data_IF_326658868557
#
_entry.id   IF_326658868557
#
_cell.length_a   1.000
_cell.length_b   1.000
_cell.length_c   1.000
_cell.angle_alpha   90.00
_cell.angle_beta   90.00
_cell.angle_gamma   90.00
#
_symmetry.space_group_name_H-M   'P 1'
#
loop_
_entity.id
_entity.type
_entity.pdbx_description
1 polymer ?
#
# COMPACT_ATOMS: atom_id res chain seq x y z
N UNK A 1 16.73 -16.87 -7.35
CA UNK A 1 15.81 -18.00 -7.20
C UNK A 1 14.95 -18.01 -8.38
N UNK A 2 13.97 -16.68 -8.59
CA UNK A 2 13.42 -17.22 -9.65
C UNK A 2 13.76 -17.77 -11.40
N UNK A 3 15.05 -17.41 -11.44
CA UNK A 3 15.57 -18.22 -12.61
C UNK A 3 15.69 -19.45 -12.53
N UNK A 4 16.11 -19.86 -11.07
CA UNK A 4 15.61 -21.56 -11.10
C UNK A 4 14.55 -22.25 -10.54
N UNK A 5 13.77 -21.49 -9.99
CA UNK A 5 12.42 -22.27 -9.73
C UNK A 5 11.34 -21.81 -9.98
N UNK A 6 11.81 -21.16 -11.45
CA UNK A 6 10.27 -20.32 -12.05
C UNK A 6 9.80 -19.15 -11.31
N UNK A 7 8.54 -18.64 -12.21
CA UNK A 7 7.89 -17.54 -11.54
C UNK A 7 7.27 -17.51 -10.73
N UNK A 8 6.82 -18.48 -10.02
CA UNK A 8 6.35 -18.93 -8.59
C UNK A 8 6.59 -19.97 -7.85
N UNK A 9 7.10 -19.65 -6.67
CA UNK A 9 7.57 -20.40 -5.95
C UNK A 9 7.57 -20.03 -4.56
N UNK A 10 7.85 -21.09 -3.34
CA UNK A 10 7.56 -20.85 -2.12
C UNK A 10 8.91 -20.89 -1.42
N UNK A 11 9.08 -19.81 -0.46
CA UNK A 11 9.74 -19.49 0.88
C UNK A 11 9.53 -19.69 2.23
N UNK A 12 10.35 -20.15 2.91
CA UNK A 12 9.90 -20.63 4.27
C UNK A 12 10.70 -19.09 5.21
N UNK A 13 9.59 -18.48 5.33
CA UNK A 13 10.31 -17.04 6.19
C UNK A 13 10.31 -17.78 7.96
N UNK A 14 11.08 -18.46 8.51
CA UNK A 14 11.04 -19.58 9.69
C UNK A 14 10.03 -20.93 9.65
N UNK A 15 8.66 -20.64 9.92
CA UNK A 15 7.87 -22.01 9.85
C UNK A 15 7.05 -21.21 9.26
N UNK A 16 7.10 -19.86 8.68
CA UNK A 16 5.90 -19.43 7.50
C UNK A 16 6.18 -19.49 6.42
N UNK A 17 5.21 -20.16 5.37
CA UNK A 17 5.39 -20.56 4.14
C UNK A 17 5.04 -19.44 3.36
N UNK A 18 5.48 -18.33 2.48
CA UNK A 18 5.12 -17.72 1.67
C UNK A 18 5.58 -18.05 0.25
N UNK A 19 4.39 -17.57 -0.85
CA UNK A 19 4.21 -17.59 -2.02
C UNK A 19 4.96 -16.45 -2.81
N UNK A 20 6.06 -16.47 -3.58
CA UNK A 20 6.27 -15.22 -4.18
C UNK A 20 5.96 -15.36 -6.02
N UNK A 21 5.53 -14.26 -6.21
CA UNK A 21 4.90 -14.18 -7.65
C UNK A 21 6.43 -13.38 -7.94
N UNK A 22 6.61 -13.63 -9.20
CA UNK A 22 7.99 -13.06 -10.18
C UNK A 22 7.75 -12.96 -11.04
N UNK A 23 7.66 -11.61 -11.97
CA UNK A 23 6.75 -11.71 -13.47
C UNK A 23 5.68 -11.21 -13.47
N UNK A 24 6.13 -10.02 -14.96
CA UNK A 24 4.05 -9.34 -14.91
C UNK A 24 3.09 -10.23 -15.21
N UNK A 25 3.70 -11.74 -15.92
CA UNK A 25 2.52 -12.39 -15.80
C UNK A 25 1.77 -13.35 -14.66
N UNK A 26 2.63 -13.58 -13.89
CA UNK A 26 2.41 -14.15 -12.58
C UNK A 26 1.43 -13.33 -11.47
N UNK A 27 2.46 -11.90 -11.68
CA UNK A 27 1.68 -10.93 -10.78
C UNK A 27 0.02 -10.27 -11.38
N UNK A 28 0.06 -10.09 -12.84
CA UNK A 28 -1.17 -9.47 -12.84
C UNK A 28 -2.40 -10.89 -13.24
N UNK A 29 -2.14 -12.45 -12.94
CA UNK A 29 -3.10 -13.35 -12.56
C UNK A 29 -3.39 -13.24 -11.70
N UNK A 30 -2.58 -13.08 -10.86
CA UNK A 30 -2.68 -13.59 -9.20
C UNK A 30 -3.61 -12.00 -8.68
N UNK A 31 -3.27 -10.77 -8.78
CA UNK A 31 -3.59 -9.38 -8.51
C UNK A 31 -4.84 -8.87 -8.87
N UNK A 32 -4.73 -9.51 -10.33
CA UNK A 32 -6.01 -8.61 -11.47
C UNK A 32 -6.85 -9.62 -11.61
N UNK A 33 -6.54 -10.69 -12.33
CA UNK A 33 -7.83 -11.96 -12.63
C UNK A 33 -8.24 -12.64 -11.50
N UNK A 34 -7.48 -12.79 -10.98
CA UNK A 34 -7.75 -13.68 -9.31
C UNK A 34 -7.98 -12.59 -8.25
N UNK A 35 -8.27 -11.74 -8.59
CA UNK A 35 -7.93 -9.93 -7.61
C UNK A 35 -8.70 -10.43 -6.63
N UNK A 36 -9.85 -11.04 -6.48
CA UNK A 36 -10.63 -11.35 -5.20
C UNK A 36 -9.93 -12.42 -4.25
N UNK A 37 -9.61 -13.74 -4.92
CA UNK A 37 -8.78 -14.75 -3.74
C UNK A 37 -7.39 -14.19 -3.64
N UNK A 38 -6.88 -13.12 -4.14
CA UNK A 38 -5.68 -12.53 -3.86
C UNK A 38 -5.89 -11.01 -3.13
N UNK A 39 -7.31 -10.77 -2.47
CA UNK A 39 -7.67 -9.45 -2.15
C UNK A 39 -7.09 -9.27 -0.24
N UNK A 40 -6.50 -10.40 0.07
CA UNK A 40 -6.33 -10.79 1.70
C UNK A 40 -4.97 -9.56 1.80
N UNK A 41 -4.70 -9.27 3.22
CA UNK A 41 -3.80 -8.57 3.49
C UNK A 41 -2.45 -9.18 4.39
N UNK A 42 -1.41 -9.05 3.96
CA UNK A 42 -0.54 -10.04 4.55
C UNK A 42 -0.64 -10.38 6.07
N UNK A 43 -0.26 -10.67 7.27
CA UNK A 43 0.23 -10.47 8.33
C UNK A 43 1.45 -9.98 8.81
N UNK A 44 1.41 -8.80 9.34
CA UNK A 44 2.45 -8.13 9.51
C UNK A 44 3.06 -8.28 11.11
N UNK A 45 3.36 -8.70 11.86
CA UNK A 45 2.89 -9.20 13.42
C UNK A 45 3.73 -7.57 13.52
N UNK A 46 4.36 -6.83 13.61
CA UNK A 46 4.55 -5.48 13.98
C UNK A 46 3.65 -4.83 13.81
N UNK A 47 2.72 -4.68 12.77
CA UNK A 47 1.22 -3.36 12.38
C UNK A 47 0.58 -4.29 13.03
N UNK A 48 0.56 -5.72 13.69
CA UNK A 48 -0.76 -6.48 13.92
C UNK A 48 -0.82 -5.89 15.58
N UNK A 49 0.36 -5.76 16.00
CA UNK A 49 0.42 -5.22 17.56
C UNK A 49 0.31 -4.02 17.63
N UNK A 50 0.62 -2.69 16.74
CA UNK A 50 0.59 -1.41 16.39
C UNK A 50 -1.52 -1.26 16.35
N UNK A 51 -2.06 -2.00 15.72
CA UNK A 51 -3.31 -1.36 15.10
C UNK A 51 -3.75 -2.25 15.09
N UNK A 52 -4.22 -3.87 15.91
CA UNK A 52 -4.80 -5.21 16.51
C UNK A 52 -5.72 -5.17 15.38
N UNK A 53 -5.52 -5.34 13.75
CA UNK A 53 -6.29 -5.38 12.74
C UNK A 53 -7.31 -4.51 12.13
N UNK A 54 -7.10 -3.39 12.85
CA UNK A 54 -7.90 -2.43 12.73
C UNK A 54 -7.41 -1.31 11.54
N UNK A 55 -7.96 -0.54 11.34
CA UNK A 55 -7.29 0.45 9.96
C UNK A 55 -7.25 0.02 8.24
N UNK A 56 -7.01 0.97 7.64
CA UNK A 56 -7.34 0.63 6.19
C UNK A 56 -6.21 -0.09 5.39
N UNK A 57 -5.26 -0.08 6.16
CA UNK A 57 -3.76 -0.87 5.42
C UNK A 57 -4.05 -2.29 5.81
N UNK A 58 -3.85 -2.62 7.15
CA UNK A 58 -4.10 -4.02 7.19
C UNK A 58 -5.15 -5.06 7.98
N UNK A 59 -6.20 -4.03 7.55
CA UNK A 59 -7.36 -5.01 7.99
C UNK A 59 -8.04 -5.93 7.02
N UNK A 60 -8.71 -6.84 7.05
CA UNK A 60 -9.44 -7.86 6.09
C UNK A 60 -10.98 -7.74 6.09
N UNK A 61 -11.20 -8.67 5.22
CA UNK A 61 -12.74 -9.08 4.75
C UNK A 61 -13.61 -7.50 5.15
N UNK A 62 -14.88 -7.93 5.83
CA UNK A 62 -15.95 -6.53 5.57
C UNK A 62 -15.42 -5.55 5.84
N UNK A 63 -14.50 -5.45 7.19
CA UNK A 63 -14.05 -4.18 8.02
C UNK A 63 -13.39 -3.50 7.03
N UNK A 64 -12.37 -4.52 6.39
CA UNK A 64 -11.34 -3.40 5.20
C UNK A 64 -12.25 -3.09 4.00
N UNK A 65 -13.48 -3.74 3.65
CA UNK A 65 -14.52 -2.87 2.28
C UNK A 65 -15.17 -1.91 3.17
N UNK A 66 -15.44 -1.75 4.15
CA UNK A 66 -16.44 -0.78 4.36
C UNK A 66 -15.32 0.04 4.83
N UNK A 67 -14.23 0.53 5.63
CA UNK A 67 -13.49 1.81 5.99
C UNK A 67 -12.78 1.91 4.48
N UNK A 68 -12.42 0.68 3.51
CA UNK A 68 -11.92 1.55 2.14
C UNK A 68 -12.58 2.29 1.50
N UNK A 69 -14.20 2.20 1.65
CA UNK A 69 -15.01 2.57 0.74
C UNK A 69 -15.37 3.73 1.41
N UNK A 70 -15.30 3.93 3.32
CA UNK A 70 -15.86 5.08 3.31
C UNK A 70 -14.27 6.21 3.37
N UNK A 71 -13.16 5.58 3.51
CA UNK A 71 -12.14 6.63 3.43
C UNK A 71 -11.80 7.20 1.80
N UNK A 72 -11.63 6.28 0.70
CA UNK A 72 -11.88 6.61 -0.54
C UNK A 72 -12.85 8.24 -1.16
N UNK A 73 -14.12 7.58 -0.62
CA UNK A 73 -15.57 8.62 -0.38
C UNK A 73 -14.76 10.26 0.01
N UNK A 74 -14.67 10.10 1.62
CA UNK A 74 -14.18 10.87 2.48
C UNK A 74 -12.62 11.87 1.73
N UNK A 75 -11.78 11.26 1.10
CA UNK A 75 -10.82 11.58 0.33
C UNK A 75 -11.16 12.33 -0.80
N UNK A 76 -12.13 11.91 -1.74
CA UNK A 76 -12.42 12.68 -2.60
C UNK A 76 -13.23 13.96 -2.19
N UNK A 77 -14.17 13.92 -1.44
CA UNK A 77 -14.62 15.21 -1.17
C UNK A 77 -14.18 16.20 0.06
N UNK A 78 -12.57 15.77 0.16
CA UNK A 78 -11.18 16.69 0.68
C UNK A 78 -10.71 16.79 -0.41
N UNK A 79 -11.35 16.61 -1.73
CA UNK A 79 -10.02 17.41 -2.55
C UNK A 79 -9.13 16.29 -3.67
N UNK A 80 -9.42 15.21 -3.26
CA UNK A 80 -8.50 14.38 -3.30
C UNK A 80 -8.55 14.12 -5.30
N UNK A 81 -7.94 13.81 -6.46
CA UNK A 81 -8.00 14.19 -7.21
C UNK A 81 -8.57 15.35 -7.85
N UNK A 82 -8.82 16.75 -7.31
CA UNK A 82 -9.29 18.03 -7.48
C UNK A 82 -8.23 18.72 -7.30
N UNK A 83 -8.08 20.05 -8.01
CA UNK A 83 -7.22 21.52 -8.29
C UNK A 83 -7.17 21.73 -6.97
N UNK A 84 -8.10 21.84 -5.91
CA UNK A 84 -7.99 22.03 -4.22
C UNK A 84 -6.81 21.10 -3.57
N UNK A 85 -6.29 20.17 -3.91
CA UNK A 85 -5.68 19.31 -3.12
C UNK A 85 -3.88 19.49 -4.32
N UNK A 86 -4.11 19.86 -5.31
CA UNK A 86 -2.72 20.63 -5.86
C UNK A 86 -2.00 21.47 -5.26
N UNK A 87 -3.26 22.22 -5.50
CA UNK A 87 -2.85 23.77 -5.09
C UNK A 87 -2.33 23.61 -3.32
N UNK A 88 -3.09 22.84 -2.40
CA UNK A 88 -1.69 22.62 -1.28
C UNK A 88 -0.89 21.69 -1.52
N UNK A 89 -0.44 20.82 -2.20
CA UNK A 89 0.54 20.05 -2.53
C UNK A 89 1.57 21.19 -3.24
N UNK A 90 1.02 21.84 -3.79
CA UNK A 90 2.45 22.79 -4.18
C UNK A 90 2.24 24.47 -3.28
N UNK A 91 1.60 24.48 -2.36
CA UNK A 91 1.53 25.04 -0.80
C UNK A 91 3.04 24.45 -0.19
N UNK A 92 2.61 23.44 0.00
CA UNK A 92 3.50 22.24 1.37
C UNK A 92 5.07 22.16 0.39
N UNK A 93 5.52 22.36 -0.75
CA UNK A 93 6.48 22.48 -1.61
C UNK A 93 7.00 23.74 -1.40
N UNK A 94 6.19 25.03 -1.55
CA UNK A 94 6.85 26.24 -1.38
C UNK A 94 7.50 25.97 -0.27
N UNK A 95 6.59 26.05 1.17
CA UNK A 95 7.11 25.99 2.33
C UNK A 95 8.54 25.33 2.23
N UNK A 96 8.46 24.30 2.08
CA UNK A 96 9.57 22.94 1.83
C UNK A 96 10.95 23.61 1.38
N UNK A 97 10.52 24.69 -0.05
CA UNK A 97 11.71 25.22 -0.58
C UNK A 97 12.56 26.00 0.70
N UNK A 98 11.71 27.25 1.21
CA UNK A 98 11.99 28.17 2.03
C UNK A 98 12.66 27.78 3.20
N UNK A 99 12.21 26.67 3.62
CA UNK A 99 13.45 25.82 4.64
C UNK A 99 14.48 25.65 4.17
N UNK A 100 14.52 24.92 3.00
CA UNK A 100 15.93 24.42 2.95
C UNK A 100 16.46 25.45 2.10
N UNK A 101 16.30 26.36 1.99
CA UNK A 101 16.97 27.80 1.52
C UNK A 101 17.47 28.58 2.86
N UNK A 102 17.08 28.52 3.99
CA UNK A 102 17.19 29.07 5.21
C UNK A 102 18.55 27.94 5.78
N UNK A 103 18.58 26.41 5.59
CA UNK A 103 19.59 26.08 5.77
C UNK A 103 20.72 26.53 4.85
N UNK A 104 21.87 26.83 5.10
CA UNK A 104 23.08 27.40 4.33
C UNK A 104 23.74 26.00 4.21
N UNK A 105 23.56 26.15 2.61
CA UNK A 105 24.71 24.68 2.20
C UNK A 105 25.75 24.64 2.80
N UNK A 106 26.29 23.48 2.89
CA UNK A 106 27.85 23.11 2.92
C UNK A 106 28.34 23.87 1.72
#
# INVERSE_FOLDING_TARGET
LSKVYGPVFTLYFGLKPIVVLHGYEAVKEALIDLGEEFSGRGIFPLAERANRGFGIVFSNGKKWKEIRRFSLMTLRNFGMGKRSIEDRVQEEARCLVEELRKTKGG
#
